data_IF_915227442211
#
_entry.id   IF_915227442211
#
_cell.length_a   1.000
_cell.length_b   1.000
_cell.length_c   1.000
_cell.angle_alpha   90.00
_cell.angle_beta   90.00
_cell.angle_gamma   90.00
#
_symmetry.space_group_name_H-M   'P 1'
#
loop_
_entity.id
_entity.type
_entity.pdbx_description
1 polymer ?
2 branched ?
3 non-polymer ?
4 non-polymer ?
5 non-polymer ?
#
# COMPACT_ATOMS: atom_id res chain seq x y z
N UNK A 1 25.78 4.99 5.70
CA UNK A 1 25.00 6.25 5.91
C UNK A 1 23.56 6.04 5.52
N UNK A 2 22.70 6.96 5.94
CA UNK A 2 21.29 6.90 5.62
C UNK A 2 21.06 7.28 4.17
N UNK A 3 20.14 6.59 3.51
CA UNK A 3 19.86 6.93 2.13
C UNK A 3 19.17 8.28 2.08
N UNK A 4 19.45 9.05 1.04
CA UNK A 4 18.85 10.37 0.86
C UNK A 4 18.10 10.46 -0.47
N UNK A 5 16.87 10.97 -0.43
CA UNK A 5 16.07 11.10 -1.62
C UNK A 5 16.68 12.18 -2.51
N UNK A 6 17.69 11.81 -3.29
CA UNK A 6 18.37 12.77 -4.14
C UNK A 6 18.05 12.70 -5.64
N UNK A 7 17.27 11.71 -6.05
CA UNK A 7 16.92 11.56 -7.46
C UNK A 7 15.47 11.93 -7.75
N UNK A 8 15.10 11.97 -9.01
CA UNK A 8 13.74 12.27 -9.38
C UNK A 8 13.18 10.97 -9.93
N UNK A 9 11.92 10.94 -10.32
CA UNK A 9 11.35 9.72 -10.88
C UNK A 9 11.78 9.55 -12.32
N UNK A 10 12.07 8.33 -12.74
CA UNK A 10 12.44 8.10 -14.14
C UNK A 10 11.17 8.29 -14.98
N UNK A 11 11.32 8.53 -16.27
CA UNK A 11 10.15 8.70 -17.10
C UNK A 11 9.44 7.36 -17.21
N UNK A 12 8.12 7.42 -17.07
CA UNK A 12 7.26 6.24 -17.12
C UNK A 12 6.52 6.21 -18.46
N UNK A 13 7.05 5.44 -19.41
CA UNK A 13 6.43 5.32 -20.72
C UNK A 13 5.69 4.00 -20.83
N UNK A 14 5.85 3.16 -19.81
CA UNK A 14 5.19 1.86 -19.70
C UNK A 14 5.57 1.20 -18.36
N UNK A 15 5.14 -0.04 -18.15
CA UNK A 15 5.46 -0.74 -16.92
C UNK A 15 5.86 -2.17 -17.22
N UNK A 16 7.01 -2.61 -16.71
CA UNK A 16 7.46 -3.98 -16.94
C UNK A 16 7.20 -4.85 -15.71
N UNK A 17 7.13 -6.16 -15.91
CA UNK A 17 6.90 -7.08 -14.79
C UNK A 17 8.13 -7.05 -13.89
N UNK A 18 7.90 -6.94 -12.58
CA UNK A 18 8.96 -6.91 -11.59
C UNK A 18 8.91 -8.17 -10.72
N UNK A 19 7.72 -8.47 -10.19
CA UNK A 19 7.58 -9.65 -9.36
C UNK A 19 6.18 -10.24 -9.27
N UNK A 20 6.13 -11.56 -9.10
CA UNK A 20 4.87 -12.29 -8.99
C UNK A 20 5.20 -13.54 -8.20
N UNK A 21 4.38 -13.91 -7.23
CA UNK A 21 4.68 -15.10 -6.43
C UNK A 21 3.77 -16.30 -6.62
N UNK A 22 2.61 -16.10 -7.24
CA UNK A 22 1.67 -17.19 -7.47
C UNK A 22 1.55 -18.00 -6.18
N UNK A 23 1.35 -17.33 -5.06
CA UNK A 23 1.24 -18.01 -3.78
C UNK A 23 -0.02 -18.88 -3.61
N UNK A 24 -1.17 -18.40 -4.08
CA UNK A 24 -2.38 -19.18 -3.95
C UNK A 24 -2.34 -20.43 -4.83
N UNK A 25 -1.79 -20.31 -6.04
CA UNK A 25 -1.68 -21.49 -6.93
C UNK A 25 -0.80 -22.51 -6.22
N UNK A 26 0.44 -22.12 -5.98
CA UNK A 26 1.41 -22.97 -5.32
C UNK A 26 0.93 -23.47 -3.96
N UNK A 27 0.35 -22.56 -3.17
CA UNK A 27 -0.12 -22.90 -1.84
C UNK A 27 -1.23 -23.92 -1.78
N UNK A 28 -1.73 -24.33 -2.94
CA UNK A 28 -2.79 -25.33 -2.99
C UNK A 28 -2.17 -26.69 -2.68
N UNK A 29 -0.85 -26.78 -2.77
CA UNK A 29 -0.14 -28.02 -2.52
C UNK A 29 1.17 -27.88 -1.74
N UNK A 30 1.44 -26.68 -1.23
CA UNK A 30 2.64 -26.46 -0.44
C UNK A 30 2.23 -25.64 0.78
N UNK A 31 3.10 -25.60 1.79
CA UNK A 31 2.76 -24.89 3.00
C UNK A 31 2.93 -23.38 2.87
N UNK A 32 1.90 -22.75 2.30
CA UNK A 32 1.87 -21.31 2.11
C UNK A 32 0.95 -20.67 3.14
N UNK A 33 1.43 -19.65 3.81
CA UNK A 33 0.65 -18.95 4.82
C UNK A 33 -0.44 -18.10 4.20
N UNK A 34 -1.54 -17.94 4.94
CA UNK A 34 -2.65 -17.11 4.46
C UNK A 34 -2.25 -15.67 4.78
N UNK A 35 -2.49 -14.76 3.85
CA UNK A 35 -2.14 -13.37 4.07
C UNK A 35 -3.10 -12.37 3.48
N UNK A 36 -2.80 -11.10 3.70
CA UNK A 36 -3.57 -9.97 3.18
C UNK A 36 -2.66 -8.76 3.37
N UNK A 37 -3.06 -7.63 2.82
CA UNK A 37 -2.31 -6.40 2.92
C UNK A 37 -0.82 -6.56 2.64
N UNK A 38 -0.46 -7.09 1.46
CA UNK A 38 0.97 -7.25 1.17
C UNK A 38 1.58 -5.94 0.67
N UNK A 39 2.87 -6.01 0.42
CA UNK A 39 3.63 -4.88 -0.11
C UNK A 39 5.05 -5.34 -0.47
N UNK A 40 5.83 -4.42 -1.02
CA UNK A 40 7.19 -4.75 -1.40
C UNK A 40 8.07 -3.65 -0.81
N UNK A 41 9.27 -4.00 -0.38
CA UNK A 41 10.17 -3.03 0.22
C UNK A 41 11.61 -3.48 0.07
N UNK A 42 12.50 -2.54 -0.28
CA UNK A 42 13.90 -2.86 -0.48
C UNK A 42 14.87 -2.39 0.59
N UNK A 43 15.98 -3.11 0.67
CA UNK A 43 17.06 -2.79 1.59
C UNK A 43 18.18 -2.46 0.60
N UNK A 44 19.35 -2.08 1.11
CA UNK A 44 20.43 -1.76 0.18
C UNK A 44 20.90 -2.94 -0.66
N UNK A 45 20.77 -4.16 -0.13
CA UNK A 45 21.24 -5.36 -0.84
C UNK A 45 20.18 -6.34 -1.34
N UNK A 46 18.89 -6.04 -1.14
CA UNK A 46 17.83 -6.92 -1.63
C UNK A 46 16.43 -6.34 -1.46
N UNK A 47 15.48 -6.93 -2.18
CA UNK A 47 14.10 -6.50 -2.07
C UNK A 47 13.30 -7.74 -1.65
N UNK A 48 12.19 -7.53 -0.96
CA UNK A 48 11.39 -8.65 -0.49
C UNK A 48 9.90 -8.36 -0.55
N UNK A 49 9.10 -9.41 -0.41
CA UNK A 49 7.65 -9.25 -0.39
C UNK A 49 7.31 -9.20 1.09
N UNK A 50 6.22 -8.51 1.42
CA UNK A 50 5.77 -8.36 2.81
C UNK A 50 4.26 -8.54 2.86
N UNK A 51 3.77 -8.91 4.03
CA UNK A 51 2.33 -9.08 4.22
C UNK A 51 2.01 -9.46 5.66
N UNK A 52 0.72 -9.44 5.97
CA UNK A 52 0.25 -9.80 7.28
C UNK A 52 -0.28 -11.23 7.24
N UNK A 53 0.51 -12.16 7.78
CA UNK A 53 0.15 -13.56 7.83
C UNK A 53 -1.11 -13.69 8.68
N UNK A 54 -1.73 -14.86 8.62
CA UNK A 54 -2.93 -15.13 9.40
C UNK A 54 -2.61 -16.25 10.37
N UNK A 55 -1.34 -16.64 10.39
CA UNK A 55 -0.92 -17.69 11.28
C UNK A 55 -1.56 -19.02 10.93
N UNK A 56 -1.45 -19.40 9.67
CA UNK A 56 -2.04 -20.64 9.22
C UNK A 56 -1.77 -20.78 7.73
N UNK A 57 -1.79 -22.02 7.23
CA UNK A 57 -1.58 -22.28 5.82
C UNK A 57 -2.95 -22.19 5.14
N UNK A 58 -2.95 -22.08 3.81
CA UNK A 58 -4.21 -21.98 3.07
C UNK A 58 -4.93 -23.32 3.16
N UNK A 59 -4.20 -24.41 2.96
CA UNK A 59 -4.78 -25.74 3.04
C UNK A 59 -5.03 -26.13 4.49
N UNK A 60 -4.49 -25.34 5.42
CA UNK A 60 -4.68 -25.65 6.82
C UNK A 60 -6.11 -25.37 7.21
N UNK A 61 -6.58 -26.02 8.27
CA UNK A 61 -7.96 -25.82 8.71
C UNK A 61 -8.19 -24.47 9.39
N UNK A 62 -7.17 -23.93 10.05
CA UNK A 62 -7.32 -22.64 10.73
C UNK A 62 -7.41 -21.51 9.71
N UNK A 63 -7.51 -21.86 8.44
CA UNK A 63 -7.60 -20.87 7.36
C UNK A 63 -9.05 -20.44 7.26
N UNK A 64 -9.89 -21.22 7.92
CA UNK A 64 -11.32 -21.01 7.96
C UNK A 64 -11.66 -19.77 8.78
N UNK A 65 -12.09 -18.72 8.09
CA UNK A 65 -12.43 -17.49 8.78
C UNK A 65 -11.34 -16.43 8.72
N UNK A 66 -10.31 -16.67 7.90
CA UNK A 66 -9.21 -15.73 7.75
C UNK A 66 -9.66 -14.46 7.05
N UNK A 67 -10.98 -14.34 6.87
CA UNK A 67 -11.59 -13.18 6.24
C UNK A 67 -11.49 -12.03 7.26
N UNK A 68 -11.27 -12.40 8.52
CA UNK A 68 -11.13 -11.43 9.61
C UNK A 68 -9.82 -10.65 9.48
N UNK A 69 -9.89 -9.34 9.77
CA UNK A 69 -8.74 -8.45 9.66
C UNK A 69 -7.78 -8.41 10.85
N UNK A 70 -8.32 -8.39 12.06
CA UNK A 70 -7.47 -8.30 13.24
C UNK A 70 -7.64 -9.44 14.24
N UNK A 71 -6.70 -10.37 14.26
CA UNK A 71 -6.74 -11.50 15.20
C UNK A 71 -5.39 -11.54 15.93
N UNK A 72 -5.26 -12.34 16.98
CA UNK A 72 -3.98 -12.38 17.67
C UNK A 72 -2.98 -13.26 16.96
N UNK A 73 -3.41 -13.85 15.85
CA UNK A 73 -2.56 -14.76 15.09
C UNK A 73 -1.90 -14.14 13.86
N UNK A 74 -2.17 -12.85 13.63
CA UNK A 74 -1.62 -12.09 12.52
C UNK A 74 -0.22 -11.58 12.84
N UNK A 75 0.56 -11.30 11.80
CA UNK A 75 1.92 -10.79 11.97
C UNK A 75 2.53 -10.42 10.63
N UNK A 76 3.35 -9.36 10.64
CA UNK A 76 4.02 -8.91 9.42
C UNK A 76 5.19 -9.85 9.12
N UNK A 77 5.16 -10.44 7.93
CA UNK A 77 6.22 -11.35 7.52
C UNK A 77 6.83 -10.84 6.23
N UNK A 78 8.08 -11.18 5.99
CA UNK A 78 8.74 -10.77 4.75
C UNK A 78 9.43 -12.01 4.21
N UNK A 79 9.60 -12.08 2.90
CA UNK A 79 10.24 -13.24 2.30
C UNK A 79 10.84 -12.88 0.96
N UNK A 80 11.57 -13.83 0.32
CA UNK A 80 12.24 -13.68 -0.98
C UNK A 80 11.34 -13.27 -2.15
N UNK A 81 11.82 -12.29 -2.91
CA UNK A 81 11.08 -11.77 -4.06
C UNK A 81 10.53 -12.83 -4.99
N UNK A 82 9.26 -12.67 -5.34
CA UNK A 82 8.54 -13.55 -6.25
C UNK A 82 8.38 -14.99 -5.77
N UNK A 83 8.57 -15.20 -4.47
CA UNK A 83 8.37 -16.52 -3.87
C UNK A 83 7.10 -16.47 -3.02
N UNK A 84 6.57 -17.62 -2.64
CA UNK A 84 5.36 -17.56 -1.82
C UNK A 84 5.64 -17.51 -0.31
N UNK A 85 4.88 -16.69 0.43
CA UNK A 85 5.12 -16.62 1.87
C UNK A 85 4.83 -17.98 2.49
N UNK A 86 5.86 -18.79 2.65
CA UNK A 86 5.73 -20.13 3.21
C UNK A 86 6.07 -20.14 4.69
N UNK A 87 5.68 -21.21 5.37
CA UNK A 87 5.96 -21.38 6.78
C UNK A 87 7.48 -21.51 7.04
N UNK A 88 8.22 -21.95 6.03
CA UNK A 88 9.66 -22.15 6.18
C UNK A 88 10.53 -21.03 5.68
N UNK A 89 9.99 -20.15 4.85
CA UNK A 89 10.74 -19.04 4.28
C UNK A 89 10.36 -17.66 4.82
N UNK A 90 9.13 -17.53 5.29
CA UNK A 90 8.66 -16.25 5.81
C UNK A 90 9.42 -15.91 7.07
N UNK A 91 9.72 -14.63 7.22
CA UNK A 91 10.44 -14.13 8.39
C UNK A 91 9.52 -13.19 9.13
N UNK A 92 9.36 -13.40 10.43
CA UNK A 92 8.49 -12.52 11.19
C UNK A 92 9.24 -11.25 11.56
N UNK A 93 8.71 -10.11 11.12
CA UNK A 93 9.29 -8.81 11.40
C UNK A 93 8.79 -8.36 12.78
N UNK A 94 7.50 -8.55 13.01
CA UNK A 94 6.85 -8.23 14.27
C UNK A 94 5.43 -8.75 14.30
N UNK A 95 4.80 -8.70 15.47
CA UNK A 95 3.44 -9.19 15.64
C UNK A 95 2.39 -8.09 15.68
N UNK A 96 1.36 -8.24 14.84
CA UNK A 96 0.30 -7.25 14.81
C UNK A 96 -0.57 -7.45 13.59
N UNK A 97 -1.59 -6.60 13.43
CA UNK A 97 -2.53 -6.69 12.31
C UNK A 97 -2.58 -5.42 11.45
N UNK A 98 -1.50 -4.65 11.50
CA UNK A 98 -1.35 -3.40 10.72
C UNK A 98 0.11 -3.03 10.84
N UNK A 99 0.77 -2.84 9.71
CA UNK A 99 2.19 -2.51 9.73
C UNK A 99 2.62 -1.53 8.67
N UNK A 100 3.91 -1.25 8.69
CA UNK A 100 4.57 -0.40 7.72
C UNK A 100 6.03 -0.75 7.96
N UNK A 101 6.85 -0.60 6.94
CA UNK A 101 8.27 -0.92 7.08
C UNK A 101 9.11 -0.27 6.00
N UNK A 102 10.26 0.24 6.40
CA UNK A 102 11.17 0.88 5.48
C UNK A 102 12.58 0.75 6.01
N UNK A 103 13.54 0.99 5.11
CA UNK A 103 14.94 0.92 5.46
C UNK A 103 15.51 2.33 5.28
N UNK A 104 16.25 2.81 6.28
CA UNK A 104 16.81 4.15 6.26
C UNK A 104 18.19 4.18 5.59
N UNK A 105 18.57 3.06 4.99
CA UNK A 105 19.85 2.98 4.34
C UNK A 105 20.86 2.26 5.22
N UNK A 106 20.74 2.43 6.54
CA UNK A 106 21.65 1.77 7.48
C UNK A 106 21.05 0.47 7.96
N UNK A 107 19.77 0.53 8.35
CA UNK A 107 19.04 -0.65 8.79
C UNK A 107 17.53 -0.43 8.63
N UNK A 108 16.74 -1.45 8.93
CA UNK A 108 15.31 -1.35 8.74
C UNK A 108 14.43 -1.06 9.94
N UNK A 109 13.37 -0.30 9.69
CA UNK A 109 12.38 0.04 10.72
C UNK A 109 11.07 -0.57 10.29
N UNK A 110 10.53 -1.48 11.11
CA UNK A 110 9.27 -2.13 10.82
C UNK A 110 8.35 -1.83 11.98
N UNK A 111 7.08 -1.57 11.70
CA UNK A 111 6.11 -1.25 12.74
C UNK A 111 4.85 -2.08 12.64
N UNK A 112 4.51 -2.74 13.74
CA UNK A 112 3.31 -3.53 13.81
C UNK A 112 2.46 -3.01 14.94
N UNK A 113 1.16 -2.90 14.72
CA UNK A 113 0.23 -2.48 15.74
C UNK A 113 -0.59 -3.72 16.05
N UNK A 114 -0.93 -3.94 17.32
CA UNK A 114 -1.74 -5.11 17.68
C UNK A 114 -2.59 -4.76 18.88
N UNK A 115 -3.55 -5.62 19.19
CA UNK A 115 -4.41 -5.37 20.33
C UNK A 115 -5.90 -5.36 20.02
N UNK A 116 -6.73 -5.12 21.05
CA UNK A 116 -8.17 -5.06 20.92
C UNK A 116 -8.55 -3.75 20.24
N UNK A 117 -9.65 -3.75 19.51
CA UNK A 117 -10.11 -2.55 18.80
C UNK A 117 -10.09 -1.27 19.62
N UNK A 118 -10.59 -1.36 20.86
CA UNK A 118 -10.68 -0.16 21.70
C UNK A 118 -9.46 0.18 22.50
N UNK A 119 -8.34 -0.49 22.26
CA UNK A 119 -7.20 -0.23 23.09
C UNK A 119 -5.93 -0.89 22.57
N UNK A 120 -5.63 -0.64 21.30
CA UNK A 120 -4.44 -1.22 20.66
C UNK A 120 -3.19 -0.39 20.96
N UNK A 121 -2.05 -0.90 20.50
CA UNK A 121 -0.76 -0.24 20.68
C UNK A 121 0.15 -0.57 19.50
N UNK A 122 1.00 0.38 19.13
CA UNK A 122 1.95 0.17 18.04
C UNK A 122 3.38 0.03 18.62
N UNK A 123 4.17 -0.84 18.00
CA UNK A 123 5.53 -1.05 18.45
C UNK A 123 6.47 -0.81 17.28
N UNK A 124 7.42 0.09 17.45
CA UNK A 124 8.37 0.39 16.38
C UNK A 124 9.64 -0.40 16.61
N UNK A 125 10.02 -1.18 15.61
CA UNK A 125 11.24 -1.98 15.70
C UNK A 125 12.28 -1.36 14.79
N UNK A 126 13.52 -1.36 15.23
CA UNK A 126 14.60 -0.80 14.43
C UNK A 126 15.81 -1.73 14.56
N UNK A 127 16.30 -2.24 13.43
CA UNK A 127 17.43 -3.14 13.45
C UNK A 127 17.01 -4.47 14.12
N UNK A 128 15.73 -4.84 13.91
CA UNK A 128 15.12 -6.06 14.43
C UNK A 128 14.86 -6.19 15.94
N UNK A 129 14.97 -5.08 16.66
CA UNK A 129 14.73 -5.06 18.11
C UNK A 129 13.71 -3.95 18.40
N UNK A 130 12.80 -4.18 19.36
CA UNK A 130 11.81 -3.14 19.67
C UNK A 130 12.49 -1.94 20.35
N UNK A 131 12.08 -0.73 19.97
CA UNK A 131 12.68 0.46 20.53
C UNK A 131 11.66 1.43 21.15
N UNK A 132 10.55 1.68 20.45
CA UNK A 132 9.53 2.59 20.93
C UNK A 132 8.11 2.01 20.85
N UNK A 133 7.24 2.44 21.75
CA UNK A 133 5.85 1.98 21.71
C UNK A 133 4.96 3.22 21.63
N UNK A 134 3.76 3.05 21.09
CA UNK A 134 2.81 4.16 20.96
C UNK A 134 1.41 3.60 21.16
N UNK A 135 0.76 4.06 22.22
CA UNK A 135 -0.58 3.61 22.59
C UNK A 135 -1.65 4.33 21.77
N UNK A 136 -2.84 3.73 21.66
CA UNK A 136 -3.95 4.35 20.93
C UNK A 136 -4.20 5.73 21.50
N UNK A 137 -4.63 6.66 20.66
CA UNK A 137 -4.89 8.00 21.13
C UNK A 137 -6.34 8.38 20.90
N UNK A 138 -7.06 7.54 20.18
CA UNK A 138 -8.48 7.77 19.89
C UNK A 138 -9.28 6.53 20.26
N UNK A 139 -8.57 5.50 20.68
CA UNK A 139 -9.16 4.24 21.14
C UNK A 139 -10.13 3.52 20.20
N UNK A 140 -9.81 3.51 18.91
CA UNK A 140 -10.65 2.84 17.92
C UNK A 140 -9.80 2.37 16.74
N UNK A 141 -9.19 1.21 16.91
CA UNK A 141 -8.36 0.58 15.90
C UNK A 141 -7.21 1.45 15.40
N UNK A 142 -6.07 1.39 16.10
CA UNK A 142 -4.88 2.15 15.70
C UNK A 142 -4.37 1.41 14.48
N UNK A 143 -4.02 2.14 13.43
CA UNK A 143 -3.57 1.51 12.20
C UNK A 143 -2.57 2.33 11.39
N UNK A 144 -1.77 1.65 10.57
CA UNK A 144 -0.79 2.32 9.73
C UNK A 144 -1.01 2.10 8.23
N UNK A 145 -0.01 2.51 7.46
CA UNK A 145 -0.01 2.46 6.00
C UNK A 145 -0.33 1.15 5.26
N UNK A 146 0.19 0.03 5.73
CA UNK A 146 -0.01 -1.27 5.09
C UNK A 146 0.89 -1.38 3.87
N UNK A 147 1.91 -0.51 3.83
CA UNK A 147 2.89 -0.51 2.74
C UNK A 147 4.14 0.27 3.17
N UNK A 148 5.25 0.02 2.50
CA UNK A 148 6.54 0.66 2.79
C UNK A 148 6.51 2.15 3.08
N UNK A 149 7.27 2.58 4.08
CA UNK A 149 7.39 4.00 4.41
C UNK A 149 8.65 4.49 3.69
N UNK A 150 8.95 5.77 3.77
CA UNK A 150 10.13 6.30 3.10
C UNK A 150 11.00 7.10 4.04
N UNK A 151 12.32 6.86 4.00
CA UNK A 151 13.26 7.60 4.84
C UNK A 151 14.10 8.59 4.04
N UNK A 152 14.64 9.56 4.77
CA UNK A 152 15.50 10.59 4.19
C UNK A 152 16.49 10.97 5.30
N UNK A 153 17.79 10.79 5.03
CA UNK A 153 18.84 11.11 5.99
C UNK A 153 18.51 10.69 7.43
N UNK A 154 17.92 9.50 7.56
CA UNK A 154 17.59 8.99 8.88
C UNK A 154 16.15 9.16 9.31
N UNK A 155 15.44 10.13 8.72
CA UNK A 155 14.06 10.39 9.09
C UNK A 155 13.08 9.60 8.24
N UNK A 156 12.23 8.82 8.90
CA UNK A 156 11.24 7.99 8.21
C UNK A 156 9.84 8.29 8.72
N UNK A 157 9.07 9.10 7.95
CA UNK A 157 7.70 9.49 8.30
C UNK A 157 6.73 8.33 8.14
N UNK A 158 5.77 8.24 9.05
CA UNK A 158 4.79 7.19 8.97
C UNK A 158 3.40 7.76 9.29
N UNK A 159 2.45 7.53 8.39
CA UNK A 159 1.11 8.04 8.60
C UNK A 159 0.26 7.05 9.36
N UNK A 160 -0.28 7.48 10.49
CA UNK A 160 -1.14 6.64 11.32
C UNK A 160 -2.55 7.24 11.32
N UNK A 161 -3.52 6.50 11.83
CA UNK A 161 -4.89 6.97 11.96
C UNK A 161 -5.53 6.21 13.11
N UNK A 162 -6.31 6.92 13.91
CA UNK A 162 -7.00 6.33 15.05
C UNK A 162 -8.36 7.02 15.19
N UNK A 163 -9.42 6.22 15.31
CA UNK A 163 -10.77 6.75 15.41
C UNK A 163 -11.64 6.07 14.36
N UNK A 164 -12.80 6.66 14.09
CA UNK A 164 -13.74 6.11 13.11
C UNK A 164 -13.11 5.91 11.73
N UNK A 165 -13.64 4.96 10.98
CA UNK A 165 -13.17 4.71 9.63
C UNK A 165 -14.28 5.14 8.72
N UNK A 166 -15.32 5.75 9.30
CA UNK A 166 -16.46 6.22 8.54
C UNK A 166 -16.94 7.62 8.98
N UNK A 167 -15.98 8.44 9.38
CA UNK A 167 -16.27 9.78 9.83
C UNK A 167 -14.95 10.43 10.25
N UNK A 168 -14.99 11.63 10.84
CA UNK A 168 -13.72 12.23 11.24
C UNK A 168 -12.96 11.31 12.18
N UNK A 169 -11.63 11.30 12.07
CA UNK A 169 -10.78 10.47 12.89
C UNK A 169 -9.48 11.21 13.20
N UNK A 170 -8.63 10.63 14.03
CA UNK A 170 -7.36 11.27 14.35
C UNK A 170 -6.20 10.65 13.58
N UNK A 171 -5.73 11.36 12.56
CA UNK A 171 -4.61 10.91 11.75
C UNK A 171 -3.40 11.70 12.22
N UNK A 172 -2.23 11.05 12.22
CA UNK A 172 -0.99 11.71 12.65
C UNK A 172 0.17 11.31 11.74
N UNK A 173 1.13 12.20 11.59
CA UNK A 173 2.31 11.92 10.80
C UNK A 173 3.45 11.86 11.81
N UNK A 174 4.01 10.68 12.00
CA UNK A 174 5.11 10.54 12.94
C UNK A 174 6.44 10.57 12.22
N UNK A 175 7.42 11.20 12.85
CA UNK A 175 8.75 11.28 12.27
C UNK A 175 9.70 10.50 13.18
N UNK A 176 10.08 9.29 12.73
CA UNK A 176 11.01 8.47 13.50
C UNK A 176 12.41 8.53 12.92
N UNK A 177 13.39 8.13 13.72
CA UNK A 177 14.78 8.06 13.33
C UNK A 177 15.45 7.07 14.28
N UNK A 178 15.77 5.90 13.75
CA UNK A 178 16.36 4.80 14.53
C UNK A 178 15.30 4.34 15.54
N UNK A 179 14.06 4.31 15.08
CA UNK A 179 12.95 3.85 15.90
C UNK A 179 12.47 4.82 16.97
N UNK A 180 13.21 5.90 17.16
CA UNK A 180 12.85 6.87 18.17
C UNK A 180 11.98 7.96 17.58
N UNK A 181 11.00 8.42 18.33
CA UNK A 181 10.14 9.48 17.86
C UNK A 181 10.87 10.81 17.98
N UNK A 182 11.04 11.49 16.86
CA UNK A 182 11.69 12.79 16.87
C UNK A 182 10.60 13.83 17.02
N UNK A 183 9.48 13.57 16.38
CA UNK A 183 8.35 14.49 16.39
C UNK A 183 7.13 13.92 15.68
N UNK A 184 5.96 14.37 16.09
CA UNK A 184 4.74 13.95 15.43
C UNK A 184 3.84 15.16 15.32
N UNK A 185 3.00 15.19 14.30
CA UNK A 185 2.07 16.29 14.13
C UNK A 185 0.74 15.73 13.66
N UNK A 186 -0.37 16.43 13.97
CA UNK A 186 -1.71 15.98 13.56
C UNK A 186 -1.90 16.29 12.08
N UNK A 187 -2.80 15.59 11.41
CA UNK A 187 -3.03 15.84 9.98
C UNK A 187 -3.51 17.26 9.68
N UNK A 188 -2.77 17.95 8.82
CA UNK A 188 -3.13 19.29 8.41
C UNK A 188 -3.50 19.21 6.94
N UNK A 189 -3.89 20.34 6.35
CA UNK A 189 -4.24 20.34 4.93
C UNK A 189 -5.74 20.28 4.72
N UNK A 190 -6.19 19.98 3.50
CA UNK A 190 -7.63 19.90 3.23
C UNK A 190 -8.19 18.49 3.11
N UNK A 191 -7.34 17.47 3.26
CA UNK A 191 -7.83 16.09 3.18
C UNK A 191 -8.74 15.85 4.38
N UNK A 192 -9.95 15.34 4.13
CA UNK A 192 -10.89 15.12 5.21
C UNK A 192 -10.86 13.75 5.88
N UNK A 193 -9.96 12.87 5.44
CA UNK A 193 -9.88 11.53 6.04
C UNK A 193 -8.73 10.74 5.45
N UNK A 194 -7.85 10.23 6.31
CA UNK A 194 -6.68 9.51 5.84
C UNK A 194 -6.62 8.05 6.29
N UNK A 195 -6.48 7.15 5.33
CA UNK A 195 -6.41 5.73 5.64
C UNK A 195 -5.36 5.05 4.74
N UNK A 196 -4.64 4.08 5.31
CA UNK A 196 -3.61 3.32 4.60
C UNK A 196 -2.87 4.10 3.51
N UNK A 197 -1.84 4.84 3.89
CA UNK A 197 -1.11 5.61 2.90
C UNK A 197 -0.04 4.86 2.11
N UNK A 198 0.01 5.14 0.81
CA UNK A 198 1.01 4.56 -0.09
C UNK A 198 1.99 5.69 -0.34
N UNK A 199 3.27 5.48 -0.02
CA UNK A 199 4.22 6.57 -0.22
C UNK A 199 5.40 6.23 -1.11
N UNK A 200 6.14 7.28 -1.45
CA UNK A 200 7.35 7.17 -2.27
C UNK A 200 8.09 8.49 -2.10
N UNK A 201 9.40 8.46 -2.30
CA UNK A 201 10.18 9.68 -2.16
C UNK A 201 11.10 9.93 -3.34
N UNK A 202 11.42 11.20 -3.54
CA UNK A 202 12.31 11.66 -4.60
C UNK A 202 12.56 13.14 -4.39
N UNK A 203 13.80 13.55 -4.64
CA UNK A 203 14.20 14.95 -4.48
C UNK A 203 13.72 15.53 -3.16
N UNK A 204 14.19 14.91 -2.07
CA UNK A 204 13.88 15.33 -0.71
C UNK A 204 12.39 15.48 -0.40
N UNK A 205 11.53 14.89 -1.22
CA UNK A 205 10.10 15.01 -0.99
C UNK A 205 9.37 13.67 -0.97
N UNK A 206 8.60 13.44 0.08
CA UNK A 206 7.84 12.20 0.20
C UNK A 206 6.36 12.45 -0.10
N UNK A 207 5.83 11.69 -1.04
CA UNK A 207 4.44 11.81 -1.46
C UNK A 207 3.66 10.55 -1.13
N UNK A 208 2.61 10.70 -0.32
CA UNK A 208 1.78 9.57 0.07
C UNK A 208 0.38 9.77 -0.49
N UNK A 209 -0.11 8.76 -1.19
CA UNK A 209 -1.46 8.78 -1.77
C UNK A 209 -2.24 7.80 -0.92
N UNK A 210 -3.17 8.29 -0.12
CA UNK A 210 -3.92 7.40 0.75
C UNK A 210 -5.36 7.15 0.26
N UNK A 211 -6.27 6.92 1.17
CA UNK A 211 -7.65 6.65 0.78
C UNK A 211 -8.65 7.26 1.77
N UNK A 212 -9.56 8.09 1.26
CA UNK A 212 -10.56 8.71 2.10
C UNK A 212 -11.65 7.66 2.23
N UNK A 213 -11.59 6.88 3.30
CA UNK A 213 -12.58 5.82 3.46
C UNK A 213 -13.99 6.28 3.77
N UNK A 214 -14.22 7.53 4.17
CA UNK A 214 -15.59 7.87 4.44
C UNK A 214 -16.33 8.65 3.39
N UNK A 215 -15.66 9.57 2.71
CA UNK A 215 -16.40 10.31 1.72
C UNK A 215 -15.83 10.32 0.32
N UNK A 216 -14.51 10.30 0.20
CA UNK A 216 -13.88 10.34 -1.12
C UNK A 216 -13.71 9.09 -1.97
N UNK A 217 -13.92 9.29 -3.26
CA UNK A 217 -13.74 8.24 -4.24
C UNK A 217 -12.50 8.72 -5.01
N UNK A 218 -12.08 9.93 -4.66
CA UNK A 218 -10.90 10.55 -5.25
C UNK A 218 -9.86 10.67 -4.15
N UNK A 219 -9.14 9.57 -3.93
CA UNK A 219 -8.11 9.49 -2.89
C UNK A 219 -7.31 10.73 -2.52
N UNK A 220 -7.11 10.96 -1.21
CA UNK A 220 -6.36 12.11 -0.72
C UNK A 220 -4.86 11.89 -0.86
N UNK A 221 -4.13 13.00 -0.90
CA UNK A 221 -2.69 12.95 -1.03
C UNK A 221 -2.05 13.73 0.12
N UNK A 222 -1.03 13.15 0.73
CA UNK A 222 -0.33 13.80 1.82
C UNK A 222 1.12 13.93 1.39
N UNK A 223 1.55 15.17 1.15
CA UNK A 223 2.90 15.46 0.71
C UNK A 223 3.70 15.80 1.96
N UNK A 224 4.79 15.05 2.20
CA UNK A 224 5.63 15.24 3.39
C UNK A 224 7.06 15.74 3.13
N UNK A 225 7.57 16.54 4.05
CA UNK A 225 8.94 17.06 3.97
C UNK A 225 9.74 16.42 5.12
N UNK A 226 10.60 15.45 4.81
CA UNK A 226 11.41 14.76 5.80
C UNK A 226 12.45 15.60 6.50
N UNK A 227 12.83 16.73 5.90
CA UNK A 227 13.83 17.57 6.54
C UNK A 227 13.21 18.55 7.53
N UNK A 228 12.18 19.26 7.09
CA UNK A 228 11.50 20.23 7.94
C UNK A 228 10.48 19.56 8.85
N UNK A 229 10.24 18.28 8.61
CA UNK A 229 9.29 17.50 9.41
C UNK A 229 7.94 18.21 9.46
N UNK A 230 7.47 18.54 8.26
CA UNK A 230 6.19 19.23 8.05
C UNK A 230 5.54 18.58 6.83
N UNK A 231 4.23 18.71 6.70
CA UNK A 231 3.52 18.09 5.58
C UNK A 231 2.34 18.92 5.13
N UNK A 232 1.51 18.33 4.29
CA UNK A 232 0.33 19.00 3.80
C UNK A 232 -0.55 17.97 3.13
N UNK A 233 -1.85 18.20 3.15
CA UNK A 233 -2.79 17.25 2.56
C UNK A 233 -3.63 17.92 1.48
N UNK A 234 -4.34 17.09 0.72
CA UNK A 234 -5.17 17.55 -0.37
C UNK A 234 -5.77 16.33 -1.02
N UNK A 235 -6.26 16.49 -2.24
CA UNK A 235 -6.84 15.39 -2.98
C UNK A 235 -6.26 15.47 -4.37
N UNK A 236 -6.57 14.49 -5.20
CA UNK A 236 -6.12 14.49 -6.56
C UNK A 236 -7.30 15.16 -7.27
N UNK A 237 -7.04 16.32 -7.84
CA UNK A 237 -8.06 17.09 -8.54
C UNK A 237 -8.71 16.28 -9.63
N UNK A 238 -7.88 15.75 -10.51
CA UNK A 238 -8.34 14.97 -11.64
C UNK A 238 -9.69 14.31 -11.44
N UNK A 239 -10.47 14.26 -12.52
CA UNK A 239 -11.80 13.67 -12.54
C UNK A 239 -11.70 12.15 -12.70
N UNK A 240 -10.49 11.66 -12.96
CA UNK A 240 -10.28 10.22 -13.10
C UNK A 240 -10.21 9.67 -11.69
N UNK A 241 -11.37 9.41 -11.10
CA UNK A 241 -11.42 8.89 -9.74
C UNK A 241 -10.75 7.52 -9.59
N UNK A 242 -9.92 7.39 -8.56
CA UNK A 242 -9.19 6.15 -8.36
C UNK A 242 -9.44 5.29 -7.13
N UNK A 243 -10.59 5.43 -6.47
CA UNK A 243 -10.84 4.56 -5.33
C UNK A 243 -11.86 3.51 -5.74
N UNK A 244 -12.28 2.67 -4.81
CA UNK A 244 -13.26 1.64 -5.11
C UNK A 244 -13.97 1.07 -3.89
N UNK A 245 -15.31 1.03 -3.91
CA UNK A 245 -16.16 1.47 -5.02
C UNK A 245 -16.04 2.98 -5.25
N UNK A 246 -16.64 3.46 -6.34
CA UNK A 246 -16.59 4.88 -6.68
C UNK A 246 -17.56 5.20 -7.80
N UNK A 247 -18.17 6.41 -7.78
CA UNK A 247 -19.10 6.76 -8.85
C UNK A 247 -18.31 6.86 -10.15
N UNK A 248 -19.00 6.97 -11.28
CA UNK A 248 -18.31 7.07 -12.56
C UNK A 248 -17.53 8.36 -12.72
N UNK A 249 -16.49 8.32 -13.54
CA UNK A 249 -15.63 9.46 -13.78
C UNK A 249 -16.35 10.68 -14.30
N UNK A 250 -16.25 11.80 -13.58
CA UNK A 250 -16.89 13.04 -13.99
C UNK A 250 -15.98 13.76 -15.01
N UNK A 251 -16.22 15.05 -15.23
CA UNK A 251 -15.39 15.80 -16.16
C UNK A 251 -14.43 16.66 -15.36
N UNK A 252 -14.85 17.03 -14.15
CA UNK A 252 -14.00 17.82 -13.27
C UNK A 252 -14.00 17.14 -11.92
N UNK A 253 -12.87 17.24 -11.23
CA UNK A 253 -12.79 16.61 -9.92
C UNK A 253 -12.65 17.68 -8.87
N UNK A 254 -12.45 17.23 -7.64
CA UNK A 254 -12.29 18.11 -6.50
C UNK A 254 -10.83 18.07 -6.12
N UNK A 255 -10.26 19.23 -5.79
CA UNK A 255 -8.86 19.30 -5.38
C UNK A 255 -8.76 19.27 -3.86
N UNK A 256 -9.60 20.05 -3.18
CA UNK A 256 -9.54 20.11 -1.71
C UNK A 256 -10.79 19.62 -0.97
N UNK A 257 -11.44 18.61 -1.51
CA UNK A 257 -12.62 18.04 -0.86
C UNK A 257 -12.85 16.66 -1.39
N UNK A 258 -13.56 15.82 -0.63
CA UNK A 258 -13.79 14.47 -1.16
C UNK A 258 -14.86 14.52 -2.25
N UNK A 259 -14.60 13.84 -3.37
CA UNK A 259 -15.57 13.78 -4.44
C UNK A 259 -16.58 12.70 -3.99
N UNK A 260 -17.86 13.08 -3.82
CA UNK A 260 -18.95 12.21 -3.38
C UNK A 260 -19.47 11.17 -4.37
N UNK A 261 -20.36 10.32 -3.85
CA UNK A 261 -20.91 9.25 -4.66
C UNK A 261 -20.89 7.96 -3.88
N UNK A 262 -19.84 7.77 -3.07
CA UNK A 262 -19.69 6.58 -2.22
C UNK A 262 -19.17 6.95 -0.85
N UNK A 263 -19.74 6.33 0.17
CA UNK A 263 -19.35 6.59 1.54
C UNK A 263 -18.84 5.35 2.27
N UNK A 264 -18.30 5.58 3.45
CA UNK A 264 -17.81 4.51 4.29
C UNK A 264 -17.16 3.28 3.63
N UNK A 265 -16.34 3.50 2.60
CA UNK A 265 -15.67 2.39 1.96
C UNK A 265 -14.57 2.75 0.97
N UNK A 266 -13.76 1.77 0.60
CA UNK A 266 -12.69 2.02 -0.34
C UNK A 266 -11.62 0.94 -0.35
N UNK A 267 -10.54 1.21 -1.07
CA UNK A 267 -9.44 0.25 -1.15
C UNK A 267 -8.13 1.00 -1.09
N UNK A 268 -7.14 0.40 -0.43
CA UNK A 268 -5.82 1.01 -0.35
C UNK A 268 -5.37 1.19 -1.80
N UNK A 269 -4.69 2.29 -2.08
CA UNK A 269 -4.24 2.53 -3.43
C UNK A 269 -3.05 3.46 -3.48
N UNK A 270 -2.49 3.64 -4.66
CA UNK A 270 -1.31 4.49 -4.81
C UNK A 270 -1.37 5.33 -6.08
N UNK A 271 -0.33 6.11 -6.29
CA UNK A 271 -0.24 6.93 -7.49
C UNK A 271 1.15 7.51 -7.57
N UNK A 272 1.49 8.06 -8.72
CA UNK A 272 2.79 8.71 -8.91
C UNK A 272 2.54 10.06 -9.49
N UNK A 273 2.53 11.06 -8.62
CA UNK A 273 2.28 12.44 -9.05
C UNK A 273 3.62 13.12 -9.33
N UNK A 274 3.93 13.29 -10.61
CA UNK A 274 5.20 13.88 -11.04
C UNK A 274 5.03 14.68 -12.34
N UNK A 275 4.24 15.76 -12.28
CA UNK A 275 4.02 16.57 -13.47
C UNK A 275 3.37 15.80 -14.59
N UNK A 276 3.86 15.95 -15.81
CA UNK A 276 3.28 15.22 -16.94
C UNK A 276 3.55 13.73 -16.74
N UNK A 277 4.66 13.40 -16.09
CA UNK A 277 5.02 12.03 -15.85
C UNK A 277 4.24 11.53 -14.64
N UNK A 278 2.92 11.71 -14.68
CA UNK A 278 2.08 11.30 -13.56
C UNK A 278 1.21 10.09 -13.89
N UNK A 279 1.34 9.06 -13.07
CA UNK A 279 0.58 7.83 -13.28
C UNK A 279 -0.30 7.42 -12.10
N UNK A 280 -1.51 6.99 -12.43
CA UNK A 280 -2.50 6.56 -11.45
C UNK A 280 -2.83 5.06 -11.51
N UNK A 281 -3.35 4.56 -10.40
CA UNK A 281 -3.75 3.18 -10.32
C UNK A 281 -5.19 3.14 -9.88
N UNK A 282 -5.93 2.18 -10.39
CA UNK A 282 -7.33 2.02 -10.03
C UNK A 282 -7.81 0.64 -10.46
N UNK A 283 -8.74 0.10 -9.69
CA UNK A 283 -9.35 -1.17 -10.01
C UNK A 283 -10.09 -0.79 -11.29
N UNK A 284 -10.31 -1.74 -12.20
CA UNK A 284 -11.04 -1.38 -13.43
C UNK A 284 -12.52 -1.27 -13.11
N UNK A 285 -13.03 -2.16 -12.27
CA UNK A 285 -14.42 -2.12 -11.87
C UNK A 285 -14.65 -0.93 -10.95
N UNK A 286 -15.87 -0.42 -10.91
CA UNK A 286 -16.18 0.70 -10.03
C UNK A 286 -17.03 0.18 -8.89
N UNK A 287 -17.43 -1.07 -8.99
CA UNK A 287 -18.28 -1.69 -7.98
C UNK A 287 -17.52 -2.52 -6.95
N UNK A 288 -16.56 -3.32 -7.39
CA UNK A 288 -15.81 -4.15 -6.47
C UNK A 288 -14.31 -4.08 -6.73
N UNK A 289 -13.55 -4.93 -6.05
CA UNK A 289 -12.10 -4.97 -6.20
C UNK A 289 -11.70 -6.00 -7.25
N UNK A 290 -11.88 -5.63 -8.51
CA UNK A 290 -11.57 -6.51 -9.63
C UNK A 290 -10.92 -5.75 -10.78
N UNK A 291 -9.94 -6.38 -11.43
CA UNK A 291 -9.25 -5.74 -12.53
C UNK A 291 -8.48 -4.54 -12.04
N UNK A 292 -7.33 -4.27 -12.65
CA UNK A 292 -6.53 -3.14 -12.23
C UNK A 292 -5.82 -2.53 -13.42
N UNK A 293 -5.76 -1.21 -13.46
CA UNK A 293 -5.11 -0.55 -14.57
C UNK A 293 -4.22 0.59 -14.11
N UNK A 294 -3.33 1.01 -15.00
CA UNK A 294 -2.45 2.14 -14.72
C UNK A 294 -2.79 3.12 -15.81
N UNK A 295 -2.91 4.39 -15.47
CA UNK A 295 -3.27 5.40 -16.45
C UNK A 295 -2.43 6.63 -16.33
N UNK A 296 -1.84 7.06 -17.43
CA UNK A 296 -1.03 8.26 -17.41
C UNK A 296 -1.98 9.46 -17.44
N UNK A 297 -2.10 10.12 -16.29
CA UNK A 297 -2.96 11.28 -16.17
C UNK A 297 -2.07 12.47 -15.84
N UNK A 298 -1.60 13.18 -16.87
CA UNK A 298 -0.73 14.33 -16.61
C UNK A 298 -1.33 15.35 -15.63
N UNK A 299 -0.51 15.73 -14.65
CA UNK A 299 -0.87 16.71 -13.64
C UNK A 299 -2.11 16.40 -12.82
N UNK A 300 -2.50 15.14 -12.76
CA UNK A 300 -3.69 14.75 -12.01
C UNK A 300 -3.81 15.44 -10.66
N UNK A 301 -2.66 15.61 -10.00
CA UNK A 301 -2.61 16.22 -8.68
C UNK A 301 -3.12 17.64 -8.64
N UNK A 302 -2.98 18.37 -9.73
CA UNK A 302 -3.37 19.77 -9.77
C UNK A 302 -4.38 20.18 -10.83
N UNK A 303 -4.47 19.39 -11.90
CA UNK A 303 -5.37 19.66 -13.02
C UNK A 303 -6.75 19.04 -12.77
N UNK A 304 -7.63 19.82 -12.15
CA UNK A 304 -8.95 19.33 -11.80
C UNK A 304 -9.80 18.88 -12.99
N UNK A 305 -9.18 18.78 -14.16
CA UNK A 305 -9.89 18.37 -15.36
C UNK A 305 -9.16 17.31 -16.19
N UNK A 306 -7.96 16.93 -15.74
CA UNK A 306 -7.10 15.95 -16.43
C UNK A 306 -7.68 14.58 -16.76
N UNK A 307 -7.41 14.11 -17.97
CA UNK A 307 -7.88 12.81 -18.46
C UNK A 307 -6.70 11.98 -18.95
N UNK A 308 -6.85 10.66 -19.05
CA UNK A 308 -5.77 9.79 -19.50
C UNK A 308 -5.22 10.06 -20.90
N UNK A 309 -3.89 10.05 -21.02
CA UNK A 309 -3.25 10.26 -22.31
C UNK A 309 -2.55 8.96 -22.70
N UNK A 310 -2.55 8.00 -21.78
CA UNK A 310 -1.94 6.70 -22.01
C UNK A 310 -2.25 5.81 -20.80
N UNK A 311 -2.18 4.50 -20.98
CA UNK A 311 -2.44 3.63 -19.86
C UNK A 311 -1.92 2.23 -20.09
N UNK A 312 -2.13 1.37 -19.10
CA UNK A 312 -1.72 -0.03 -19.20
C UNK A 312 -2.57 -0.91 -18.29
N UNK A 313 -3.04 -2.02 -18.83
CA UNK A 313 -3.85 -2.96 -18.09
C UNK A 313 -2.90 -3.85 -17.29
N UNK A 314 -3.17 -3.98 -16.00
CA UNK A 314 -2.34 -4.78 -15.12
C UNK A 314 -3.04 -6.10 -14.84
N UNK A 315 -4.30 -6.00 -14.48
CA UNK A 315 -5.12 -7.17 -14.18
C UNK A 315 -6.43 -6.98 -14.91
N UNK A 316 -6.86 -8.02 -15.62
CA UNK A 316 -8.11 -7.91 -16.35
C UNK A 316 -9.28 -7.71 -15.42
N UNK A 317 -10.31 -7.14 -15.99
CA UNK A 317 -11.54 -6.82 -15.30
C UNK A 317 -12.30 -8.03 -14.79
N UNK A 318 -11.91 -9.21 -15.26
CA UNK A 318 -12.56 -10.45 -14.86
C UNK A 318 -11.69 -11.23 -13.90
N UNK A 319 -10.71 -10.56 -13.29
CA UNK A 319 -9.84 -11.20 -12.32
C UNK A 319 -9.84 -10.35 -11.08
N UNK A 320 -9.65 -10.99 -9.93
CA UNK A 320 -9.65 -10.30 -8.67
C UNK A 320 -8.38 -9.47 -8.38
N UNK A 321 -8.58 -8.24 -7.88
CA UNK A 321 -7.47 -7.37 -7.53
C UNK A 321 -7.62 -7.00 -6.06
N UNK A 322 -7.18 -5.80 -5.68
CA UNK A 322 -7.31 -5.42 -4.29
C UNK A 322 -6.44 -4.23 -3.89
N UNK A 323 -5.60 -4.43 -2.89
CA UNK A 323 -4.70 -3.37 -2.43
C UNK A 323 -3.55 -3.09 -3.41
N UNK A 324 -3.13 -1.84 -3.48
CA UNK A 324 -2.03 -1.47 -4.37
C UNK A 324 -1.18 -0.41 -3.66
N UNK A 325 0.12 -0.64 -3.60
CA UNK A 325 1.00 0.29 -2.93
C UNK A 325 2.28 0.55 -3.68
N UNK A 326 2.96 1.64 -3.36
CA UNK A 326 4.20 1.97 -4.05
C UNK A 326 5.47 1.68 -3.26
N UNK A 327 6.52 1.33 -3.99
CA UNK A 327 7.84 1.08 -3.41
C UNK A 327 8.78 1.35 -4.56
N UNK A 328 10.04 1.62 -4.23
CA UNK A 328 11.06 1.90 -5.23
C UNK A 328 12.38 1.42 -4.66
N UNK A 329 13.21 0.82 -5.50
CA UNK A 329 14.50 0.34 -5.05
C UNK A 329 15.42 1.57 -5.02
N UNK A 330 15.37 2.29 -3.90
CA UNK A 330 16.16 3.51 -3.69
C UNK A 330 17.65 3.29 -3.72
N UNK A 331 18.07 2.04 -3.72
CA UNK A 331 19.49 1.69 -3.73
C UNK A 331 19.94 1.15 -5.08
N UNK A 332 19.06 1.24 -6.06
CA UNK A 332 19.35 0.77 -7.39
C UNK A 332 20.36 1.70 -8.05
N UNK A 333 20.98 1.20 -9.11
CA UNK A 333 21.98 1.95 -9.83
C UNK A 333 21.23 2.85 -10.82
N UNK A 334 21.83 3.97 -11.18
CA UNK A 334 21.16 4.85 -12.12
C UNK A 334 21.00 6.27 -11.63
N UNK A 335 20.50 7.13 -12.51
CA UNK A 335 20.31 8.54 -12.22
C UNK A 335 18.94 8.90 -11.68
N UNK A 336 18.03 7.95 -11.64
CA UNK A 336 16.70 8.24 -11.15
C UNK A 336 16.11 7.08 -10.35
N UNK A 337 14.89 7.28 -9.85
CA UNK A 337 14.20 6.28 -9.05
C UNK A 337 13.12 5.60 -9.89
N UNK A 338 13.34 4.35 -10.27
CA UNK A 338 12.37 3.62 -11.07
C UNK A 338 11.13 3.42 -10.22
N UNK A 339 10.00 3.99 -10.63
CA UNK A 339 8.76 3.84 -9.88
C UNK A 339 8.20 2.43 -10.02
N UNK A 340 7.85 1.82 -8.89
CA UNK A 340 7.29 0.47 -8.88
C UNK A 340 6.02 0.50 -8.06
N UNK A 341 5.26 -0.59 -8.11
CA UNK A 341 4.04 -0.73 -7.34
C UNK A 341 3.65 -2.19 -7.30
N UNK A 342 2.74 -2.53 -6.41
CA UNK A 342 2.29 -3.90 -6.31
C UNK A 342 0.77 -3.86 -6.29
N UNK A 343 0.16 -4.97 -6.69
CA UNK A 343 -1.29 -5.09 -6.65
C UNK A 343 -1.54 -6.37 -5.89
N UNK A 344 -2.53 -6.33 -5.02
CA UNK A 344 -2.88 -7.49 -4.21
C UNK A 344 -4.03 -8.18 -4.94
N UNK A 345 -3.82 -9.42 -5.30
CA UNK A 345 -4.84 -10.20 -6.00
C UNK A 345 -5.58 -11.06 -4.98
N UNK A 346 -6.57 -10.48 -4.30
CA UNK A 346 -7.31 -11.21 -3.27
C UNK A 346 -8.16 -12.33 -3.80
N UNK A 347 -8.12 -13.46 -3.10
CA UNK A 347 -8.89 -14.64 -3.48
C UNK A 347 -9.64 -15.12 -2.25
N UNK A 348 -10.71 -15.88 -2.47
CA UNK A 348 -11.48 -16.37 -1.35
C UNK A 348 -12.60 -15.42 -0.95
N UNK A 349 -12.93 -15.41 0.34
CA UNK A 349 -14.01 -14.54 0.79
C UNK A 349 -13.61 -13.07 0.78
N UNK A 350 -14.60 -12.17 0.59
CA UNK A 350 -16.04 -12.46 0.42
C UNK A 350 -16.53 -12.83 -0.98
N UNK A 351 -15.89 -12.30 -2.02
CA UNK A 351 -16.31 -12.59 -3.38
C UNK A 351 -16.44 -14.06 -3.74
N UNK A 352 -15.38 -14.84 -3.54
CA UNK A 352 -15.40 -16.26 -3.85
C UNK A 352 -15.63 -17.06 -2.56
N UNK A 353 -16.89 -17.22 -2.17
CA UNK A 353 -17.18 -17.89 -0.92
C UNK A 353 -17.39 -19.41 -0.83
N UNK A 354 -17.00 -20.18 -1.85
CA UNK A 354 -17.17 -21.63 -1.75
C UNK A 354 -16.05 -22.20 -0.88
N UNK A 355 -15.16 -21.31 -0.45
CA UNK A 355 -14.05 -21.67 0.42
C UNK A 355 -14.25 -20.85 1.68
N UNK A 356 -13.64 -21.23 2.78
CA UNK A 356 -13.83 -20.50 4.03
C UNK A 356 -12.71 -19.53 4.31
N UNK A 357 -11.73 -19.48 3.42
CA UNK A 357 -10.59 -18.60 3.60
C UNK A 357 -10.53 -17.36 2.72
N UNK A 358 -9.58 -16.50 3.04
CA UNK A 358 -9.33 -15.26 2.31
C UNK A 358 -7.83 -15.06 2.25
N UNK A 359 -7.28 -15.19 1.06
CA UNK A 359 -5.86 -14.97 0.91
C UNK A 359 -5.61 -14.18 -0.36
N UNK A 360 -4.34 -14.07 -0.73
CA UNK A 360 -3.99 -13.30 -1.90
C UNK A 360 -2.65 -13.73 -2.45
N UNK A 361 -2.37 -13.26 -3.66
CA UNK A 361 -1.12 -13.50 -4.36
C UNK A 361 -0.51 -12.10 -4.39
N UNK A 362 0.49 -11.92 -5.25
CA UNK A 362 1.12 -10.61 -5.40
C UNK A 362 1.62 -10.51 -6.83
N UNK A 363 1.51 -9.31 -7.39
CA UNK A 363 2.06 -9.05 -8.71
C UNK A 363 2.68 -7.68 -8.52
N UNK A 364 3.88 -7.51 -9.05
CA UNK A 364 4.59 -6.26 -8.90
C UNK A 364 5.23 -5.86 -10.20
N UNK A 365 5.26 -4.56 -10.46
CA UNK A 365 5.82 -4.01 -11.68
C UNK A 365 6.52 -2.69 -11.42
N UNK A 366 7.48 -2.37 -12.27
CA UNK A 366 8.22 -1.12 -12.16
C UNK A 366 8.19 -0.45 -13.52
N UNK A 367 8.40 0.86 -13.55
CA UNK A 367 8.33 1.61 -14.79
C UNK A 367 9.51 1.40 -15.72
N UNK A 368 9.25 1.55 -17.01
CA UNK A 368 10.25 1.42 -18.06
C UNK A 368 10.23 2.71 -18.86
N UNK A 369 11.35 3.09 -19.46
CA UNK A 369 11.37 4.31 -20.27
C UNK A 369 11.02 3.96 -21.69
N UNK A 370 10.88 2.65 -21.92
CA UNK A 370 10.51 2.13 -23.22
C UNK A 370 9.00 2.16 -23.28
N UNK A 371 8.42 1.75 -24.41
CA UNK A 371 6.96 1.68 -24.53
C UNK A 371 6.69 0.20 -24.77
N UNK A 372 6.58 -0.54 -23.66
CA UNK A 372 6.39 -1.99 -23.67
C UNK A 372 4.96 -2.47 -23.80
N UNK A 373 4.82 -3.66 -24.39
CA UNK A 373 3.52 -4.27 -24.56
C UNK A 373 2.98 -4.70 -23.21
N UNK A 374 1.68 -4.95 -23.14
CA UNK A 374 1.10 -5.34 -21.87
C UNK A 374 0.56 -6.76 -21.83
N UNK A 375 0.31 -7.24 -20.63
CA UNK A 375 -0.23 -8.56 -20.41
C UNK A 375 -0.95 -8.44 -19.08
N UNK A 376 -2.00 -9.22 -18.85
CA UNK A 376 -2.69 -9.13 -17.58
C UNK A 376 -2.11 -10.17 -16.66
N UNK A 377 -1.96 -9.82 -15.39
CA UNK A 377 -1.39 -10.73 -14.41
C UNK A 377 -2.38 -11.20 -13.36
N UNK A 378 -3.09 -12.31 -13.65
CA UNK A 378 -4.08 -12.89 -12.75
C UNK A 378 -3.41 -13.64 -11.60
N UNK A 379 -4.18 -13.93 -10.56
CA UNK A 379 -3.60 -14.67 -9.46
C UNK A 379 -3.22 -16.00 -10.08
N UNK A 380 -4.14 -16.60 -10.83
CA UNK A 380 -3.85 -17.87 -11.48
C UNK A 380 -4.52 -19.10 -10.87
N UNK A 381 -4.89 -19.04 -9.59
CA UNK A 381 -5.50 -20.18 -8.93
C UNK A 381 -6.91 -20.49 -9.42
N UNK A 382 -7.40 -21.67 -9.08
CA UNK A 382 -8.73 -22.15 -9.43
C UNK A 382 -9.44 -22.58 -8.15
N UNK A 383 -10.31 -21.73 -7.60
CA UNK A 383 -11.00 -22.09 -6.37
C UNK A 383 -11.58 -23.51 -6.43
N UNK A 384 -11.90 -23.99 -7.63
CA UNK A 384 -12.44 -25.34 -7.77
C UNK A 384 -11.53 -26.36 -7.10
N UNK A 385 -10.23 -26.28 -7.41
CA UNK A 385 -9.25 -27.20 -6.86
C UNK A 385 -9.25 -27.17 -5.33
N UNK A 386 -9.69 -26.05 -4.75
CA UNK A 386 -9.73 -25.87 -3.30
C UNK A 386 -10.97 -26.46 -2.61
N UNK A 387 -11.97 -26.81 -3.40
CA UNK A 387 -13.19 -27.40 -2.89
C UNK A 387 -12.93 -28.89 -2.75
#
# INVERSE_FOLDING_TARGET
DFNNLTKGLCTINSWHIYGKDNAVRIGEDSDVLVTREPYVSCDPDECRFYALSQGTTIRGKHSNGTIHDRSQYRALISWPLSSPPTVYNSRVECIGWSSTSCHDGKTRMSICISGPNNNASAVIWYNRRPVTEINTWARNILRTQESECVCHNGVCPVVFTDGSATGPAETRIYYFKEGKILKWEPLAGTAKHIEECSCYGERAEITCTCRDNWQGSNRPVIRIDPVAMTHTSQYICSPVLTDNPRPNDPTVGKCNDPYPGNNNNGVKGFSYLDGVNTWLGRTISIASRSGYEMLKVPNALTDDKSKPTQGQTIVLNTDWSGYSGSFMDYWAEGECYRACFYVELIRGRPKEDKVWWTSNSIVSMCSSTEFLGQWDWPDGAKIEYFL
#
